data_IF_870012871516
#
_entry.id   IF_870012871516
#
_cell.length_a   1.000
_cell.length_b   1.000
_cell.length_c   1.000
_cell.angle_alpha   90.00
_cell.angle_beta   90.00
_cell.angle_gamma   90.00
#
_symmetry.space_group_name_H-M   'P 1'
#
loop_
_entity.id
_entity.type
_entity.pdbx_description
1 polymer ?
#
# COMPACT_ATOMS: atom_id res chain seq x y z
N UNK A 1 25.10 26.21 15.99
CA UNK A 1 24.54 24.69 16.41
C UNK A 1 24.50 24.48 17.53
N UNK A 2 23.85 25.10 18.92
CA UNK A 2 23.46 25.01 20.03
C UNK A 2 23.40 23.81 20.16
N UNK A 3 23.72 23.53 21.72
CA UNK A 3 22.94 21.67 22.09
C UNK A 3 23.20 20.29 21.17
N UNK A 4 24.18 20.37 20.44
CA UNK A 4 24.42 20.02 19.18
C UNK A 4 25.69 18.45 20.30
N UNK A 5 25.66 17.02 19.81
CA UNK A 5 26.50 16.16 20.85
C UNK A 5 28.22 16.41 20.40
N UNK A 6 28.85 16.74 21.24
CA UNK A 6 30.14 16.28 20.95
C UNK A 6 30.46 14.60 21.37
N UNK A 7 30.97 13.86 20.15
CA UNK A 7 31.22 12.78 19.94
C UNK A 7 33.12 12.13 20.29
N UNK A 8 33.02 10.71 20.30
CA UNK A 8 34.32 10.09 20.02
C UNK A 8 34.15 9.59 18.64
N UNK A 9 35.05 10.35 17.79
CA UNK A 9 34.95 9.43 16.27
C UNK A 9 33.70 9.42 15.25
N UNK A 10 32.87 10.51 15.58
CA UNK A 10 31.57 10.22 14.99
C UNK A 10 30.65 9.08 15.57
N UNK A 11 31.40 8.58 16.60
CA UNK A 11 30.28 7.68 17.29
C UNK A 11 29.36 8.32 18.11
N UNK A 12 27.95 7.94 17.53
CA UNK A 12 26.64 8.50 18.06
C UNK A 12 26.23 8.30 19.71
N UNK A 13 26.86 6.58 19.97
CA UNK A 13 26.60 6.37 21.41
C UNK A 13 27.98 6.52 22.13
N UNK A 14 28.87 7.63 21.49
CA UNK A 14 30.16 7.97 22.82
C UNK A 14 30.20 9.29 22.59
N UNK A 15 28.98 9.73 23.05
CA UNK A 15 29.42 11.25 23.52
C UNK A 15 29.64 12.03 24.93
N UNK A 16 30.70 12.62 24.24
CA UNK A 16 31.32 13.67 25.78
C UNK A 16 31.11 14.57 25.84
N UNK A 17 30.47 15.13 25.64
CA UNK A 17 30.03 16.86 25.57
C UNK A 17 29.01 17.54 24.42
N UNK A 18 28.80 18.84 24.31
CA UNK A 18 28.25 19.21 23.99
C UNK A 18 28.43 20.48 23.39
N UNK A 19 27.82 20.94 22.21
CA UNK A 19 28.14 22.43 21.28
C UNK A 19 27.27 23.92 22.31
N UNK A 20 27.61 24.38 22.76
CA UNK A 20 26.88 25.51 23.82
C UNK A 20 26.84 26.88 23.05
N UNK A 21 28.00 27.36 21.61
CA UNK A 21 28.11 27.88 20.82
C UNK A 21 28.81 28.36 19.72
N UNK A 22 28.06 28.93 18.76
CA UNK A 22 29.19 28.86 17.48
C UNK A 22 28.71 30.56 16.70
N UNK A 23 29.95 31.09 16.02
CA UNK A 23 29.85 32.10 15.69
C UNK A 23 30.96 32.09 14.27
N UNK A 24 30.71 32.34 12.99
CA UNK A 24 31.59 32.75 12.14
C UNK A 24 32.82 34.26 12.51
N UNK A 25 34.04 33.57 12.28
CA UNK A 25 35.11 34.48 12.66
C UNK A 25 36.00 34.57 11.55
N UNK A 26 37.03 35.76 11.36
CA UNK A 26 37.77 36.27 10.35
C UNK A 26 39.07 35.24 10.94
N UNK A 27 40.03 34.98 9.81
CA UNK A 27 41.41 34.38 9.93
C UNK A 27 42.22 35.07 11.44
N UNK A 28 42.17 35.86 11.62
CA UNK A 28 42.70 36.53 13.08
C UNK A 28 41.40 36.31 14.30
N UNK A 29 40.24 35.83 14.03
CA UNK A 29 39.55 35.36 15.44
C UNK A 29 38.27 36.20 15.38
N UNK A 30 38.06 37.31 15.06
CA UNK A 30 37.47 38.29 15.59
C UNK A 30 36.26 38.32 14.59
N UNK A 31 34.85 38.39 15.39
CA UNK A 31 33.39 37.73 15.24
C UNK A 31 32.90 38.71 13.83
N UNK A 32 32.87 38.02 12.62
CA UNK A 32 32.06 38.32 11.53
C UNK A 32 30.68 38.84 11.61
N UNK A 33 30.18 40.14 11.40
CA UNK A 33 29.02 40.59 11.72
C UNK A 33 28.52 41.63 10.35
N UNK A 34 27.75 40.73 9.68
CA UNK A 34 27.61 40.94 8.33
C UNK A 34 25.72 42.02 8.31
N UNK A 35 26.38 43.05 8.18
CA UNK A 35 24.85 44.59 7.87
C UNK A 35 24.32 43.28 6.58
N UNK A 36 22.79 44.13 6.49
CA UNK A 36 21.90 43.77 5.16
C UNK A 36 22.05 43.38 4.25
N UNK A 37 23.30 44.49 3.64
CA UNK A 37 23.66 44.30 2.30
C UNK A 37 25.11 43.74 2.32
N UNK A 38 25.86 43.30 3.15
CA UNK A 38 27.03 43.20 2.94
C UNK A 38 27.49 41.28 2.53
N UNK A 39 28.13 41.14 1.38
CA UNK A 39 28.99 40.04 1.28
C UNK A 39 29.59 39.34 2.35
N UNK A 40 29.32 38.09 2.56
CA UNK A 40 30.66 37.60 3.69
C UNK A 40 32.09 36.99 2.99
N UNK A 41 32.85 37.46 3.38
CA UNK A 41 34.05 37.15 3.08
C UNK A 41 34.38 35.98 2.51
N UNK A 42 34.97 35.86 1.32
CA UNK A 42 35.62 34.74 0.30
C UNK A 42 36.32 33.26 1.22
N UNK A 43 36.80 33.81 2.58
CA UNK A 43 37.38 32.73 3.01
C UNK A 43 36.94 33.25 4.95
N UNK A 44 36.61 32.45 5.68
CA UNK A 44 36.22 32.34 7.01
C UNK A 44 36.55 31.17 8.04
N UNK A 45 36.73 31.05 9.00
CA UNK A 45 36.76 29.92 10.19
C UNK A 45 35.16 29.85 10.98
N UNK A 46 34.57 28.93 11.24
CA UNK A 46 33.76 28.77 12.33
C UNK A 46 34.51 28.72 13.67
N UNK A 47 34.01 29.14 14.93
CA UNK A 47 34.77 29.14 15.79
C UNK A 47 33.24 28.57 16.68
N UNK A 48 33.56 27.34 17.52
CA UNK A 48 32.85 26.34 18.11
C UNK A 48 33.24 26.15 19.69
N UNK A 49 32.11 26.87 20.49
CA UNK A 49 32.46 26.80 22.04
C UNK A 49 31.79 25.05 22.55
N UNK A 50 32.10 24.44 23.32
CA UNK A 50 31.95 23.61 23.84
C UNK A 50 32.22 22.94 24.96
N UNK A 51 31.32 22.32 26.03
CA UNK A 51 31.73 21.71 27.54
C UNK A 51 31.61 20.01 26.93
N UNK A 52 32.77 19.38 27.73
CA UNK A 52 32.96 18.26 28.06
C UNK A 52 32.50 17.62 29.58
N UNK A 53 32.01 16.39 29.71
CA UNK A 53 31.30 15.97 30.63
C UNK A 53 32.11 15.10 31.95
N UNK A 54 33.12 15.63 32.14
CA UNK A 54 34.60 15.38 32.74
C UNK A 54 33.88 14.58 33.73
N UNK A 55 32.73 15.10 34.47
CA UNK A 55 32.27 14.36 36.30
C UNK A 55 31.38 12.54 35.79
N UNK A 56 31.25 12.28 34.16
CA UNK A 56 29.95 11.15 34.07
C UNK A 56 31.41 10.16 34.70
N UNK A 57 31.04 9.17 34.96
CA UNK A 57 31.84 7.88 35.57
C UNK A 57 32.23 7.37 33.81
N UNK A 58 33.50 7.01 34.06
CA UNK A 58 33.81 6.02 32.68
C UNK A 58 34.65 7.15 31.41
N UNK A 59 34.42 8.70 31.60
CA UNK A 59 34.23 9.70 30.70
C UNK A 59 35.81 10.56 30.59
N UNK A 60 36.22 10.49 31.86
CA UNK A 60 37.43 11.11 33.05
C UNK A 60 38.65 10.81 31.71
N UNK A 61 39.22 9.50 32.10
CA UNK A 61 40.91 9.35 31.04
C UNK A 61 40.58 9.81 29.56
N UNK A 62 39.38 9.79 29.22
CA UNK A 62 39.03 9.66 27.52
C UNK A 62 39.36 11.33 27.37
N UNK A 63 38.41 11.97 27.94
CA UNK A 63 38.21 13.47 27.52
C UNK A 63 39.63 14.08 28.23
N UNK A 64 40.45 13.50 28.93
CA UNK A 64 41.72 13.89 29.54
C UNK A 64 43.01 13.76 28.12
N UNK A 65 42.64 12.19 27.59
CA UNK A 65 43.73 11.84 26.11
C UNK A 65 42.99 13.12 25.74
N UNK A 66 42.08 13.58 25.26
CA UNK A 66 41.65 14.47 24.21
C UNK A 66 42.31 15.88 24.47
N UNK A 67 42.34 16.31 25.65
CA UNK A 67 42.64 17.72 26.37
C UNK A 67 44.19 17.48 25.86
N UNK A 68 45.08 16.26 26.13
CA UNK A 68 46.49 16.33 25.99
C UNK A 68 46.85 16.33 24.69
N UNK A 69 46.25 15.56 23.86
CA UNK A 69 46.69 15.09 22.29
C UNK A 69 46.00 16.80 21.62
N UNK A 70 44.77 17.36 22.35
CA UNK A 70 44.44 18.72 21.52
C UNK A 70 45.93 19.61 22.07
N UNK A 71 46.27 19.44 23.14
CA UNK A 71 47.09 20.74 23.33
C UNK A 71 48.72 20.71 22.54
N UNK A 72 48.80 19.30 22.27
CA UNK A 72 49.85 18.59 21.34
C UNK A 72 49.82 18.36 19.63
N UNK A 73 48.56 19.20 19.27
CA UNK A 73 48.08 19.30 17.99
C UNK A 73 47.99 18.02 17.25
N UNK A 74 47.97 17.07 17.91
CA UNK A 74 46.93 15.32 17.64
C UNK A 74 45.73 15.54 17.47
N UNK A 75 44.86 16.41 17.81
CA UNK A 75 43.41 15.87 18.01
C UNK A 75 42.91 16.66 17.28
N UNK A 76 41.74 16.63 16.26
CA UNK A 76 41.28 17.82 15.78
C UNK A 76 39.88 17.55 15.65
N UNK A 77 38.99 18.82 15.25
CA UNK A 77 37.70 18.83 15.19
C UNK A 77 37.00 18.06 13.53
N UNK A 78 35.88 17.10 13.35
CA UNK A 78 35.16 17.06 12.01
C UNK A 78 34.19 17.05 12.44
N UNK A 79 33.01 17.52 11.74
CA UNK A 79 31.95 18.44 11.99
C UNK A 79 30.77 17.61 10.71
N UNK A 80 29.93 17.36 11.91
CA UNK A 80 28.55 16.57 11.22
C UNK A 80 27.94 17.63 10.87
N UNK A 81 27.31 16.72 9.20
CA UNK A 81 26.44 17.97 8.96
C UNK A 81 25.47 17.57 8.13
N UNK A 82 23.75 18.22 8.23
CA UNK A 82 22.39 17.55 7.61
C UNK A 82 22.65 18.27 6.43
N UNK A 83 22.40 17.96 5.15
CA UNK A 83 22.20 19.01 4.01
C UNK A 83 20.55 18.42 3.19
N UNK A 84 19.66 19.26 3.09
CA UNK A 84 18.85 18.22 2.55
C UNK A 84 18.92 18.45 0.69
N UNK A 85 19.54 19.25 0.14
CA UNK A 85 19.76 19.23 -0.79
C UNK A 85 21.18 19.47 -1.45
N UNK A 86 21.58 18.93 -2.74
CA UNK A 86 23.31 19.80 -3.05
C UNK A 86 22.72 20.26 -4.82
N UNK A 87 24.11 21.75 -4.94
CA UNK A 87 24.18 21.77 -6.54
C UNK A 87 25.50 21.18 -7.22
N UNK A 88 25.86 21.06 -8.17
CA UNK A 88 26.96 20.73 -8.53
C UNK A 88 27.87 22.15 -8.50
N UNK A 89 29.20 21.78 -8.09
CA UNK A 89 30.24 22.30 -8.22
C UNK A 89 30.98 22.01 -9.35
N UNK A 90 31.34 22.63 -10.37
CA UNK A 90 32.66 21.92 -11.53
C UNK A 90 34.15 22.87 -11.02
N UNK A 91 34.75 22.10 -11.15
CA UNK A 91 36.14 23.32 -10.89
C UNK A 91 36.83 23.30 -11.90
N UNK A 92 37.30 24.43 -12.52
CA UNK A 92 38.10 24.07 -14.15
C UNK A 92 39.60 24.54 -13.17
N UNK A 93 40.41 23.88 -13.04
CA UNK A 93 41.51 23.79 -12.91
C UNK A 93 43.08 24.67 -13.52
N UNK A 94 42.80 25.17 -14.75
CA UNK A 94 42.88 26.38 -15.71
C UNK A 94 43.12 27.45 -15.04
N UNK A 95 41.97 27.47 -14.43
CA UNK A 95 41.64 28.88 -14.74
C UNK A 95 41.51 29.54 -12.66
N UNK A 96 41.67 28.09 -11.85
CA UNK A 96 40.68 28.16 -10.03
C UNK A 96 40.15 28.85 -10.02
N UNK A 97 38.90 27.96 -10.65
CA UNK A 97 37.40 29.12 -11.16
C UNK A 97 36.45 27.83 -10.68
N UNK A 98 35.42 27.79 -9.68
CA UNK A 98 34.30 26.50 -9.91
C UNK A 98 32.97 27.71 -10.14
N UNK A 99 32.25 27.04 -10.80
CA UNK A 99 31.16 27.15 -11.55
C UNK A 99 29.75 26.42 -10.85
N UNK A 100 29.21 26.93 -10.17
CA UNK A 100 27.82 26.65 -9.76
C UNK A 100 26.66 26.25 -10.40
N UNK A 101 26.43 24.89 -10.40
CA UNK A 101 25.40 24.85 -11.69
C UNK A 101 23.69 24.15 -10.68
N UNK A 102 22.69 24.57 -10.75
CA UNK A 102 21.37 24.17 -10.22
C UNK A 102 21.41 22.83 -10.98
N UNK A 103 20.83 21.90 -9.68
CA UNK A 103 20.49 20.37 -10.14
C UNK A 103 18.95 20.54 -10.58
N UNK A 104 18.75 20.27 -11.53
CA UNK A 104 17.40 20.43 -12.22
C UNK A 104 17.69 19.28 -13.24
N UNK A 105 16.15 18.89 -13.76
CA UNK A 105 15.93 17.82 -14.66
C UNK A 105 16.97 17.64 -16.02
N UNK A 106 17.13 18.50 -16.18
CA UNK A 106 18.10 18.66 -16.99
C UNK A 106 20.12 18.33 -17.06
N UNK A 107 20.58 18.72 -15.93
CA UNK A 107 21.41 18.72 -15.24
C UNK A 107 21.61 17.25 -14.58
N UNK A 108 20.54 16.99 -13.78
CA UNK A 108 20.66 15.25 -13.30
C UNK A 108 21.27 13.99 -13.64
N UNK A 109 21.85 14.46 -14.63
CA UNK A 109 22.73 13.46 -15.12
C UNK A 109 24.00 13.42 -15.06
N UNK A 110 24.51 15.10 -14.51
CA UNK A 110 25.49 14.99 -13.74
C UNK A 110 25.79 14.07 -12.76
N UNK A 111 24.61 13.13 -11.94
CA UNK A 111 24.56 12.78 -10.55
C UNK A 111 25.71 11.74 -10.72
N UNK A 112 25.52 11.03 -12.04
CA UNK A 112 26.48 9.32 -11.94
C UNK A 112 27.65 9.86 -12.33
N UNK A 113 28.51 10.92 -12.55
CA UNK A 113 29.53 11.49 -12.43
C UNK A 113 30.34 11.79 -10.91
N UNK A 114 29.46 11.96 -10.09
CA UNK A 114 29.87 12.12 -8.69
C UNK A 114 30.77 10.99 -7.88
N UNK A 115 31.74 10.62 -7.18
CA UNK A 115 32.27 9.81 -6.38
C UNK A 115 31.56 9.42 -5.11
N UNK A 116 30.56 10.28 -4.74
CA UNK A 116 29.45 9.57 -3.71
C UNK A 116 28.80 8.98 -4.25
N UNK A 117 28.42 8.51 -6.19
CA UNK A 117 27.20 7.61 -6.48
C UNK A 117 28.23 7.25 -7.37
N UNK A 118 29.56 6.61 -7.00
CA UNK A 118 30.17 5.94 -7.68
C UNK A 118 30.75 5.77 -9.01
N UNK A 119 30.93 7.22 -9.60
CA UNK A 119 31.31 8.29 -10.73
C UNK A 119 33.27 8.34 -10.17
N UNK A 120 33.69 9.14 -11.06
CA UNK A 120 35.26 9.15 -11.26
C UNK A 120 35.60 11.02 -10.07
N UNK A 121 34.32 11.47 -10.60
CA UNK A 121 34.36 12.97 -9.75
C UNK A 121 34.75 14.09 -11.05
N UNK A 122 34.89 13.89 -12.22
CA UNK A 122 35.31 14.21 -13.28
C UNK A 122 33.62 14.57 -14.43
N UNK A 123 33.48 15.63 -14.81
CA UNK A 123 32.58 15.71 -16.12
C UNK A 123 33.69 16.88 -17.02
N UNK A 124 33.77 16.14 -18.56
CA UNK A 124 34.62 16.61 -19.73
C UNK A 124 35.92 17.01 -19.47
N UNK A 125 36.60 16.15 -18.51
CA UNK A 125 38.07 16.75 -17.82
C UNK A 125 37.94 17.48 -17.09
N UNK A 126 37.12 18.42 -16.23
CA UNK A 126 36.75 19.22 -15.41
C UNK A 126 36.62 18.65 -14.02
N UNK A 127 36.74 19.14 -12.66
CA UNK A 127 36.82 17.91 -11.41
C UNK A 127 35.02 18.66 -10.95
N UNK A 128 34.64 17.73 -10.97
CA UNK A 128 32.59 17.53 -10.46
C UNK A 128 32.46 17.18 -9.20
N UNK A 129 32.35 18.18 -8.04
CA UNK A 129 31.99 18.14 -7.28
C UNK A 129 30.09 18.32 -6.34
N UNK A 130 29.78 17.92 -5.19
CA UNK A 130 28.75 18.40 -4.73
C UNK A 130 29.02 19.93 -3.97
N UNK A 131 28.35 20.37 -4.24
CA UNK A 131 28.07 22.33 -3.18
C UNK A 131 27.13 21.78 -2.46
N UNK A 132 27.01 21.52 -1.45
CA UNK A 132 25.84 20.90 -0.19
C UNK A 132 25.15 22.57 -0.02
N UNK A 133 23.62 22.30 0.07
CA UNK A 133 22.67 23.73 -0.21
C UNK A 133 21.94 23.39 1.81
N UNK A 134 21.93 24.16 2.34
CA UNK A 134 21.05 24.54 3.19
C UNK A 134 21.62 23.24 4.57
N UNK A 135 23.12 23.46 4.67
CA UNK A 135 24.03 23.09 5.56
C UNK A 135 23.73 23.02 7.00
N UNK A 136 23.19 22.00 7.70
CA UNK A 136 22.93 22.45 8.93
C UNK A 136 24.31 21.57 9.80
N UNK A 137 24.75 21.76 10.67
CA UNK A 137 25.59 21.21 11.59
C UNK A 137 24.71 20.46 12.84
N UNK A 138 24.89 19.08 13.15
CA UNK A 138 24.10 18.23 13.48
C UNK A 138 24.64 17.72 14.74
N UNK A 139 26.20 17.72 14.57
CA UNK A 139 27.48 17.15 15.48
C UNK A 139 28.71 17.65 15.17
N UNK A 140 29.19 17.61 16.36
CA UNK A 140 30.97 17.21 15.91
C UNK A 140 31.77 16.17 16.61
N UNK A 141 32.69 15.37 16.06
CA UNK A 141 33.58 14.53 16.33
C UNK A 141 34.94 14.69 16.69
N UNK A 142 35.63 14.39 18.02
CA UNK A 142 36.84 14.37 17.77
C UNK A 142 37.45 13.43 16.95
N UNK A 143 38.68 13.59 16.51
CA UNK A 143 38.89 12.56 15.76
C UNK A 143 40.89 13.43 14.97
N UNK A 144 41.42 12.49 15.18
CA UNK A 144 43.08 12.65 14.88
C UNK A 144 43.55 12.60 13.43
N UNK A 145 42.35 12.47 12.51
CA UNK A 145 42.79 13.00 11.36
C UNK A 145 41.47 13.72 10.48
N UNK A 146 41.47 15.03 10.36
CA UNK A 146 39.92 15.64 10.00
C UNK A 146 40.20 15.74 8.70
N UNK A 147 38.55 15.93 8.38
CA UNK A 147 38.44 16.29 6.90
C UNK A 147 38.91 17.09 6.24
N UNK A 148 39.22 18.24 7.53
CA UNK A 148 40.13 19.82 7.25
C UNK A 148 41.05 19.94 8.14
N UNK A 149 42.30 20.27 7.38
CA UNK A 149 43.63 19.90 8.64
C UNK A 149 43.31 21.51 9.02
N UNK A 150 42.52 22.76 8.95
CA UNK A 150 42.47 24.32 9.58
C UNK A 150 41.57 23.61 10.95
N UNK A 151 40.66 22.61 11.01
CA UNK A 151 39.75 22.40 12.19
C UNK A 151 40.33 21.51 13.94
N UNK A 152 41.22 22.55 13.98
CA UNK A 152 41.93 22.87 15.50
C UNK A 152 40.95 23.41 16.66
N UNK A 153 41.74 22.44 17.65
CA UNK A 153 40.97 22.68 18.72
C UNK A 153 41.27 23.41 19.92
N UNK A 154 41.47 24.40 20.45
CA UNK A 154 41.86 25.66 21.25
C UNK A 154 41.26 25.09 22.55
N UNK A 155 42.14 24.50 23.74
CA UNK A 155 41.82 24.01 25.02
C UNK A 155 41.94 25.29 25.96
N UNK A 156 40.58 26.23 26.12
CA UNK A 156 40.07 27.24 27.13
C UNK A 156 40.77 26.92 28.44
N UNK A 157 41.94 27.01 28.78
CA UNK A 157 42.45 27.13 30.31
C UNK A 157 41.20 27.64 31.19
N UNK A 158 41.08 26.95 32.48
CA UNK A 158 39.87 27.36 33.14
C UNK A 158 39.87 28.61 33.84
N UNK A 159 40.48 29.57 33.65
CA UNK A 159 41.14 30.75 34.08
C UNK A 159 40.80 31.78 32.79
N UNK A 160 40.34 31.10 31.66
CA UNK A 160 40.08 32.20 30.64
C UNK A 160 38.76 32.04 30.18
N UNK A 161 37.44 30.97 30.72
CA UNK A 161 36.18 31.68 30.95
C UNK A 161 35.79 32.89 31.58
N UNK A 162 35.50 33.88 30.60
CA UNK A 162 35.00 34.81 31.38
C UNK A 162 34.43 35.24 32.84
N UNK A 163 34.22 36.51 33.28
CA UNK A 163 33.86 36.45 34.58
C UNK A 163 32.29 36.30 34.38
N UNK A 164 31.87 36.18 33.78
CA UNK A 164 30.18 35.96 33.83
C UNK A 164 30.30 34.39 34.10
N UNK A 165 31.06 33.27 33.78
CA UNK A 165 31.00 31.88 34.00
C UNK A 165 30.86 31.69 35.55
N UNK A 166 30.25 32.31 36.27
CA UNK A 166 29.73 31.73 37.53
C UNK A 166 29.87 30.03 38.62
N UNK A 167 31.02 29.38 38.79
CA UNK A 167 31.20 28.28 39.09
C UNK A 167 30.52 28.59 40.65
N UNK A 168 29.13 28.77 40.65
CA UNK A 168 27.94 28.38 41.98
C UNK A 168 28.28 27.02 42.73
N UNK A 169 29.33 26.89 43.66
CA UNK A 169 29.19 25.86 44.61
C UNK A 169 28.03 25.99 44.91
N UNK A 170 27.44 25.02 45.20
CA UNK A 170 26.06 24.70 45.63
C UNK A 170 25.73 25.39 47.51
N UNK A 171 26.76 25.68 48.11
CA UNK A 171 26.93 26.35 48.78
C UNK A 171 27.19 27.68 49.46
N UNK A 172 27.48 28.01 48.17
CA UNK A 172 27.00 29.78 47.83
C UNK A 172 26.11 30.47 47.47
N UNK A 173 24.85 29.44 47.42
CA UNK A 173 23.46 29.77 47.24
C UNK A 173 22.96 30.47 48.50
N UNK A 174 23.03 31.62 48.45
CA UNK A 174 22.76 31.53 49.55
C UNK A 174 21.39 32.29 49.81
N UNK A 175 20.25 31.69 50.96
CA UNK A 175 19.19 31.30 50.81
C UNK A 175 18.58 32.55 51.34
N UNK A 176 18.46 33.61 50.62
CA UNK A 176 17.72 34.68 50.52
C UNK A 176 18.46 35.82 49.34
N UNK A 177 17.97 35.48 48.42
CA UNK A 177 19.16 36.24 46.74
C UNK A 177 18.05 36.90 46.14
N UNK A 178 16.84 36.77 45.94
CA UNK A 178 15.96 38.14 45.34
C UNK A 178 15.18 38.76 45.98
N UNK A 179 15.62 39.79 46.01
CA UNK A 179 14.30 41.15 46.69
C UNK A 179 13.66 41.39 45.72
N UNK A 180 12.16 41.43 45.38
CA UNK A 180 11.09 41.81 44.86
C UNK A 180 11.26 43.11 43.76
N UNK A 181 11.76 42.56 42.68
CA UNK A 181 11.82 43.31 41.38
C UNK A 181 10.38 42.89 41.17
N UNK A 182 9.01 43.53 42.02
CA UNK A 182 8.07 43.37 41.38
C UNK A 182 7.65 43.35 39.67
N UNK A 183 7.97 42.43 39.20
CA UNK A 183 7.28 42.37 37.27
C UNK A 183 6.42 42.11 37.62
N UNK A 184 5.55 42.96 37.76
CA UNK A 184 4.08 42.85 37.70
C UNK A 184 3.79 42.60 36.24
N UNK A 185 3.95 42.82 34.83
CA UNK A 185 3.68 42.27 33.68
C UNK A 185 4.12 41.16 33.41
N UNK A 186 5.07 40.23 34.35
CA UNK A 186 5.77 38.83 33.92
C UNK A 186 4.67 38.10 35.22
N UNK A 187 4.41 38.44 35.75
CA UNK A 187 3.05 38.01 36.87
C UNK A 187 1.93 37.71 36.44
N UNK A 188 1.64 39.14 35.73
CA UNK A 188 0.22 38.66 35.06
C UNK A 188 0.19 38.16 33.73
N UNK A 189 1.54 37.88 33.18
CA UNK A 189 1.46 37.04 32.06
C UNK A 189 1.29 35.99 32.93
N UNK A 190 2.25 35.36 33.77
CA UNK A 190 1.90 34.01 34.45
C UNK A 190 0.43 33.47 34.69
N UNK A 191 -0.01 34.48 35.41
CA UNK A 191 -1.64 34.38 35.40
C UNK A 191 -2.18 34.19 34.40
N UNK A 192 -2.56 35.33 33.32
CA UNK A 192 -3.05 34.70 32.40
C UNK A 192 -2.99 33.35 31.55
N UNK A 193 -1.25 32.88 31.46
CA UNK A 193 -0.86 31.68 30.91
C UNK A 193 -1.67 30.88 31.53
N UNK A 194 -2.04 30.59 32.98
CA UNK A 194 -2.13 29.80 34.02
C UNK A 194 -3.63 29.58 34.05
N UNK A 195 -4.46 30.43 34.25
CA UNK A 195 -5.87 30.99 33.21
C UNK A 195 -6.12 30.06 31.89
N UNK A 196 -5.17 30.18 31.15
CA UNK A 196 -5.93 29.42 29.96
C UNK A 196 -4.99 28.42 29.58
N UNK A 197 -3.94 27.84 30.69
CA UNK A 197 -3.93 26.34 30.84
C UNK A 197 -5.15 25.53 31.33
N UNK A 198 -5.53 25.87 32.63
CA UNK A 198 -6.85 25.44 33.32
C UNK A 198 -7.96 25.26 32.27
N UNK A 199 -8.37 26.39 31.53
CA UNK A 199 -9.48 26.29 31.02
C UNK A 199 -9.53 25.58 29.40
N UNK A 200 -8.06 25.16 29.18
CA UNK A 200 -7.91 23.57 27.88
C UNK A 200 -7.79 22.86 28.49
N UNK A 201 -7.34 22.69 29.59
CA UNK A 201 -7.67 21.41 30.36
C UNK A 201 -8.99 20.98 30.95
N UNK A 202 -9.75 22.10 31.40
CA UNK A 202 -11.05 21.50 31.46
C UNK A 202 -11.81 21.13 29.88
N UNK A 203 -11.70 22.32 29.02
CA UNK A 203 -11.84 21.74 27.55
C UNK A 203 -11.94 20.42 27.02
N UNK A 204 -10.46 19.79 27.88
CA UNK A 204 -9.97 18.74 27.21
C UNK A 204 -10.52 17.19 27.68
N UNK A 205 -10.83 17.69 29.16
CA UNK A 205 -11.57 16.34 29.96
C UNK A 205 -13.27 16.91 29.71
N UNK A 206 -13.72 17.62 29.07
CA UNK A 206 -15.37 17.57 28.22
C UNK A 206 -14.96 17.11 27.26
N UNK A 207 -14.11 16.99 26.77
CA UNK A 207 -13.91 16.49 24.97
C UNK A 207 -13.47 14.94 25.08
N UNK A 208 -12.72 14.46 26.23
CA UNK A 208 -12.97 13.01 26.64
C UNK A 208 -13.96 12.24 26.75
N UNK A 209 -14.67 12.73 27.82
CA UNK A 209 -16.27 12.57 28.42
C UNK A 209 -17.01 12.54 27.35
N UNK A 210 -17.09 14.01 26.72
CA UNK A 210 -17.97 13.61 25.47
C UNK A 210 -18.07 13.03 24.33
N UNK A 211 -16.70 12.94 23.77
CA UNK A 211 -16.30 12.44 22.03
C UNK A 211 -16.23 10.68 22.16
N UNK A 212 -15.38 10.39 23.55
CA UNK A 212 -14.88 9.19 23.15
C UNK A 212 -16.44 8.33 23.75
N UNK A 213 -16.44 8.47 25.08
CA UNK A 213 -17.24 7.27 25.51
C UNK A 213 -18.85 7.48 24.80
N UNK A 214 -19.33 8.47 24.41
CA UNK A 214 -20.87 8.30 23.73
C UNK A 214 -20.81 7.41 22.38
N UNK A 215 -19.35 7.43 21.64
CA UNK A 215 -19.36 6.74 20.32
C UNK A 215 -18.68 5.01 20.70
N UNK A 216 -18.03 5.08 22.05
CA UNK A 216 -17.62 3.45 22.59
C UNK A 216 -19.05 3.01 22.56
N UNK A 217 -19.73 3.75 23.78
CA UNK A 217 -21.29 3.02 23.81
C UNK A 217 -22.22 2.73 22.68
N UNK A 218 -22.35 3.79 21.48
CA UNK A 218 -23.23 3.54 20.31
C UNK A 218 -22.87 2.39 19.69
N UNK A 219 -21.29 2.53 19.36
CA UNK A 219 -20.65 1.05 18.53
C UNK A 219 -20.87 -0.39 19.32
N UNK A 220 -20.75 0.07 20.73
CA UNK A 220 -20.87 -1.54 21.55
C UNK A 220 -22.17 -1.78 21.19
N UNK A 221 -23.42 -1.19 20.88
CA UNK A 221 -24.91 -1.48 20.97
C UNK A 221 -24.81 -1.46 20.29
N UNK A 222 -24.29 -1.13 18.60
CA UNK A 222 -24.64 -1.43 17.13
C UNK A 222 -23.79 -2.90 17.22
N UNK A 223 -22.56 -3.35 17.94
CA UNK A 223 -22.44 -4.77 17.33
C UNK A 223 -23.15 -6.05 18.56
N UNK A 224 -23.73 -5.19 19.30
CA UNK A 224 -24.38 -6.49 19.75
C UNK A 224 -25.51 -6.73 19.06
N UNK A 225 -26.22 -5.21 18.55
CA UNK A 225 -27.67 -5.90 17.39
C UNK A 225 -27.42 -6.96 16.23
N UNK A 226 -26.18 -6.37 16.22
CA UNK A 226 -25.38 -6.89 14.73
C UNK A 226 -25.28 -8.56 15.26
N UNK A 227 -24.92 -8.85 16.00
CA UNK A 227 -24.61 -9.89 16.68
C UNK A 227 -25.90 -10.97 17.01
N UNK A 228 -26.65 -10.44 17.32
CA UNK A 228 -27.98 -10.82 17.77
C UNK A 228 -28.59 -11.24 16.45
N UNK A 229 -28.69 -10.41 15.12
CA UNK A 229 -28.90 -10.62 14.10
C UNK A 229 -28.22 -11.83 13.37
N UNK A 230 -26.75 -11.61 13.36
CA UNK A 230 -26.00 -12.69 12.82
C UNK A 230 -26.28 -14.22 13.35
N UNK A 231 -26.86 -14.47 14.85
CA UNK A 231 -27.34 -14.98 14.70
C UNK A 231 -28.29 -16.05 14.52
N UNK A 232 -29.47 -15.12 14.27
CA UNK A 232 -31.04 -16.02 13.95
C UNK A 232 -31.02 -16.20 12.70
N UNK A 233 -30.61 -15.20 12.13
CA UNK A 233 -29.69 -15.79 10.19
C UNK A 233 -28.77 -16.92 10.45
N UNK A 234 -28.33 -17.37 11.03
CA UNK A 234 -27.31 -18.46 10.88
C UNK A 234 -28.29 -19.54 11.33
N UNK A 235 -29.00 -20.06 12.07
CA UNK A 235 -30.25 -20.69 12.89
C UNK A 235 -31.39 -20.62 11.55
N UNK A 236 -32.02 -19.38 10.62
CA UNK A 236 -33.13 -19.66 9.73
C UNK A 236 -31.98 -20.69 8.81
N UNK A 237 -31.18 -19.96 8.65
CA UNK A 237 -29.86 -21.14 7.33
C UNK A 237 -30.02 -22.44 7.59
N UNK A 238 -29.69 -22.74 9.00
CA UNK A 238 -29.19 -24.03 9.67
C UNK A 238 -31.03 -25.14 9.45
N UNK A 239 -32.11 -24.29 9.34
CA UNK A 239 -33.20 -24.73 9.70
C UNK A 239 -33.55 -25.05 7.37
N UNK A 240 -33.28 -23.83 6.48
CA UNK A 240 -33.41 -24.07 5.64
C UNK A 240 -32.72 -25.23 4.85
N UNK A 241 -31.39 -25.94 5.58
CA UNK A 241 -30.83 -26.65 4.72
C UNK A 241 -31.50 -28.09 5.22
N UNK A 242 -31.88 -28.30 6.14
CA UNK A 242 -32.76 -29.50 6.62
C UNK A 242 -34.21 -29.78 5.89
N UNK A 243 -34.58 -28.72 5.72
CA UNK A 243 -35.72 -29.10 5.00
C UNK A 243 -35.60 -28.78 3.19
N UNK A 244 -34.56 -28.20 2.94
CA UNK A 244 -33.98 -28.54 1.62
C UNK A 244 -33.36 -30.10 1.43
N UNK A 245 -32.93 -30.70 2.28
CA UNK A 245 -32.84 -32.02 2.35
C UNK A 245 -34.10 -33.28 2.57
N UNK A 246 -34.93 -32.66 3.23
CA UNK A 246 -36.05 -33.45 3.54
C UNK A 246 -36.72 -33.44 1.91
N UNK A 247 -37.07 -32.59 1.28
CA UNK A 247 -37.33 -32.27 0.37
C UNK A 247 -36.57 -32.60 -1.16
N UNK A 248 -35.45 -32.94 -1.01
CA UNK A 248 -34.78 -33.59 -1.74
C UNK A 248 -34.74 -35.35 -1.97
N UNK A 249 -35.25 -35.84 -0.86
CA UNK A 249 -35.54 -36.78 -0.44
C UNK A 249 -36.88 -37.27 -0.80
N UNK A 250 -37.93 -36.49 -0.71
CA UNK A 250 -39.03 -36.61 -1.18
C UNK A 250 -39.40 -36.32 -2.85
N UNK A 251 -38.45 -35.78 -3.40
CA UNK A 251 -38.04 -35.54 -4.81
C UNK A 251 -37.52 -36.90 -5.56
N UNK A 252 -36.44 -37.55 -4.94
CA UNK A 252 -36.11 -38.47 -5.09
C UNK A 252 -37.06 -40.15 -4.80
N UNK A 253 -37.80 -40.23 -4.09
CA UNK A 253 -38.99 -41.24 -3.80
C UNK A 253 -39.95 -40.93 -4.52
N UNK A 254 -40.65 -39.57 -4.88
CA UNK A 254 -41.37 -39.41 -5.97
C UNK A 254 -40.91 -39.92 -7.77
N UNK A 255 -39.80 -39.43 -7.79
CA UNK A 255 -39.22 -39.75 -9.30
C UNK A 255 -39.25 -41.54 -9.50
N UNK A 256 -38.46 -42.16 -8.03
CA UNK A 256 -38.44 -43.68 -8.23
C UNK A 256 -39.55 -44.61 -8.86
N UNK A 257 -40.88 -44.16 -7.64
CA UNK A 257 -42.51 -44.41 -7.96
C UNK A 257 -43.26 -43.71 -9.51
N UNK A 258 -42.55 -42.75 -9.59
CA UNK A 258 -42.90 -42.62 -11.14
C UNK A 258 -42.70 -43.71 -12.01
N UNK A 259 -41.10 -43.46 -12.17
CA UNK A 259 -40.44 -44.70 -13.10
C UNK A 259 -41.13 -45.93 -12.96
N UNK A 260 -41.39 -46.43 -11.97
CA UNK A 260 -42.31 -48.01 -11.39
C UNK A 260 -43.46 -47.91 -12.02
N UNK A 261 -44.52 -46.81 -12.07
CA UNK A 261 -45.59 -46.68 -12.30
C UNK A 261 -45.83 -46.27 -14.29
N UNK A 262 -44.71 -45.69 -14.79
CA UNK A 262 -44.42 -45.42 -16.18
C UNK A 262 -44.10 -47.13 -16.70
N UNK A 263 -42.88 -48.05 -16.19
CA UNK A 263 -42.92 -49.40 -16.71
C UNK A 263 -43.95 -50.03 -16.56
N UNK A 264 -44.67 -50.55 -15.70
CA UNK A 264 -46.26 -50.90 -14.90
C UNK A 264 -47.11 -50.30 -16.41
N UNK A 265 -47.31 -49.39 -16.86
CA UNK A 265 -48.21 -48.47 -17.69
C UNK A 265 -47.78 -49.42 -19.20
N UNK A 266 -46.59 -48.58 -19.22
CA UNK A 266 -45.59 -49.92 -20.72
C UNK A 266 -46.28 -51.06 -20.91
N UNK A 267 -46.08 -52.01 -19.62
CA UNK A 267 -46.50 -53.84 -20.15
C UNK A 267 -47.83 -53.90 -19.63
N UNK A 268 -48.88 -52.67 -19.15
CA UNK A 268 -49.86 -52.88 -19.54
C UNK A 268 -50.58 -52.70 -20.96
N UNK A 269 -49.94 -51.84 -21.60
CA UNK A 269 -50.27 -50.91 -23.00
C UNK A 269 -49.55 -52.35 -23.98
N UNK A 270 -48.42 -52.63 -23.46
CA UNK A 270 -48.14 -54.29 -24.49
C UNK A 270 -49.09 -55.29 -24.77
N UNK A 271 -49.90 -55.25 -23.39
CA UNK A 271 -50.33 -56.35 -22.98
C UNK A 271 -51.76 -55.91 -23.31
N UNK A 272 -52.55 -54.81 -23.48
CA UNK A 272 -53.81 -53.83 -24.41
C UNK A 272 -53.77 -54.77 -25.77
N UNK A 273 -52.44 -53.89 -26.34
CA UNK A 273 -52.03 -54.45 -27.96
C UNK A 273 -52.22 -55.95 -28.31
N UNK A 274 -51.33 -56.49 -27.29
CA UNK A 274 -51.69 -58.18 -27.89
C UNK A 274 -52.68 -58.71 -27.77
N UNK A 275 -53.66 -57.93 -26.85
CA UNK A 275 -55.62 -58.85 -26.99
C UNK A 275 -56.25 -58.41 -28.51
N UNK A 276 -56.22 -56.68 -28.73
CA UNK A 276 -56.58 -56.25 -29.79
C UNK A 276 -55.69 -56.49 -31.27
N UNK A 277 -54.65 -57.20 -31.08
CA UNK A 277 -53.69 -58.23 -32.13
C UNK A 277 -54.10 -59.10 -32.33
N UNK A 278 -54.36 -60.36 -31.41
CA UNK A 278 -55.25 -61.69 -31.95
C UNK A 278 -56.99 -61.58 -32.22
N UNK A 279 -57.18 -60.73 -31.16
CA UNK A 279 -58.94 -60.06 -32.01
C UNK A 279 -58.65 -60.57 -33.58
N UNK A 280 -57.75 -59.33 -34.03
CA UNK A 280 -57.57 -59.12 -35.67
C UNK A 280 -56.88 -60.31 -36.13
N UNK A 281 -56.14 -61.14 -35.94
CA UNK A 281 -55.74 -62.33 -36.28
C UNK A 281 -56.68 -63.20 -36.00
N UNK A 282 -57.57 -63.40 -35.29
CA UNK A 282 -58.58 -64.53 -35.77
C UNK A 282 -59.85 -64.09 -36.64
N UNK A 283 -59.92 -63.11 -37.34
CA UNK A 283 -60.88 -62.79 -38.02
C UNK A 283 -60.13 -63.20 -39.39
N UNK A 284 -59.48 -62.62 -39.23
CA UNK A 284 -58.36 -63.62 -40.56
C UNK A 284 -58.13 -64.85 -40.59
N UNK A 285 -58.23 -65.49 -39.53
CA UNK A 285 -58.59 -67.21 -39.21
C UNK A 285 -56.59 -67.64 -39.29
N UNK A 286 -56.28 -66.48 -38.97
CA UNK A 286 -54.83 -67.08 -39.18
C UNK A 286 -53.91 -67.11 -37.26
N UNK A 287 -55.09 -68.19 -36.45
CA UNK A 287 -54.82 -68.34 -35.46
C UNK A 287 -54.89 -69.62 -35.29
N UNK A 288 -53.77 -70.91 -34.51
CA UNK A 288 -53.99 -72.38 -34.42
C UNK A 288 -54.31 -72.13 -33.19
N UNK A 289 -53.53 -71.19 -32.05
CA UNK A 289 -53.56 -71.51 -30.66
C UNK A 289 -53.33 -70.07 -30.03
N UNK A 290 -54.45 -69.93 -29.45
CA UNK A 290 -54.52 -68.11 -28.71
C UNK A 290 -53.66 -67.95 -27.94
N UNK A 291 -53.15 -68.73 -27.17
CA UNK A 291 -52.44 -68.38 -26.01
C UNK A 291 -50.70 -68.53 -26.37
N UNK A 292 -50.35 -69.05 -27.44
CA UNK A 292 -49.01 -69.09 -28.33
C UNK A 292 -48.89 -67.92 -28.68
N UNK A 293 -49.98 -67.54 -30.04
CA UNK A 293 -49.94 -66.25 -30.28
C UNK A 293 -50.17 -65.13 -30.05
N UNK A 294 -50.91 -64.58 -28.82
CA UNK A 294 -50.98 -63.89 -27.57
C UNK A 294 -49.18 -63.37 -27.25
N UNK A 295 -48.77 -64.68 -26.80
CA UNK A 295 -47.46 -64.15 -26.28
C UNK A 295 -46.42 -64.08 -27.24
N UNK A 296 -46.41 -64.08 -28.52
CA UNK A 296 -45.98 -63.29 -29.37
C UNK A 296 -46.08 -62.03 -30.11
N UNK A 297 -47.35 -61.84 -29.86
CA UNK A 297 -47.59 -61.00 -31.06
C UNK A 297 -47.65 -59.41 -29.31
N UNK A 298 -47.12 -59.90 -28.55
CA UNK A 298 -46.85 -59.14 -27.60
C UNK A 298 -46.12 -57.89 -27.63
N UNK A 299 -44.55 -58.17 -27.93
CA UNK A 299 -43.51 -57.11 -28.37
C UNK A 299 -43.23 -56.85 -29.48
N UNK A 300 -44.06 -57.15 -30.27
CA UNK A 300 -44.34 -56.71 -31.91
C UNK A 300 -44.49 -55.24 -32.15
N UNK A 301 -43.47 -54.15 -32.70
CA UNK A 301 -44.21 -53.13 -33.16
C UNK A 301 -45.26 -53.10 -33.96
N UNK A 302 -46.11 -52.26 -33.73
CA UNK A 302 -47.49 -51.50 -34.44
C UNK A 302 -47.40 -51.69 -35.82
N UNK A 303 -46.02 -51.39 -36.18
CA UNK A 303 -45.56 -51.53 -37.50
C UNK A 303 -45.28 -53.11 -38.31
N UNK A 304 -44.73 -54.10 -37.49
CA UNK A 304 -44.74 -54.98 -37.56
C UNK A 304 -45.96 -55.91 -37.57
N UNK A 305 -46.92 -55.50 -36.99
CA UNK A 305 -48.44 -56.00 -36.82
C UNK A 305 -48.87 -56.30 -38.35
N UNK A 306 -48.96 -54.82 -38.63
CA UNK A 306 -49.44 -54.03 -39.50
C UNK A 306 -49.15 -54.69 -40.91
N UNK A 307 -48.09 -55.19 -41.02
CA UNK A 307 -46.81 -56.15 -42.09
C UNK A 307 -47.63 -56.92 -42.56
N UNK A 308 -47.70 -57.64 -41.19
CA UNK A 308 -48.08 -58.82 -41.03
C UNK A 308 -49.83 -59.38 -41.41
N UNK A 309 -50.56 -58.78 -40.94
CA UNK A 309 -51.95 -58.34 -41.43
C UNK A 309 -51.98 -57.85 -42.55
N UNK A 310 -51.41 -57.37 -43.45
CA UNK A 310 -51.60 -56.86 -44.94
C UNK A 310 -51.03 -58.12 -45.57
N UNK A 311 -50.27 -58.63 -45.30
CA UNK A 311 -49.47 -60.24 -46.03
C UNK A 311 -50.53 -60.65 -46.33
N UNK A 312 -50.82 -61.47 -44.49
CA UNK A 312 -52.23 -62.64 -44.41
C UNK A 312 -53.62 -62.58 -45.15
N UNK A 313 -53.36 -60.79 -45.05
CA UNK A 313 -55.38 -60.48 -45.66
C UNK A 313 -54.78 -61.03 -47.41
N UNK A 314 -53.85 -60.37 -48.22
CA UNK A 314 -53.34 -60.65 -49.77
C UNK A 314 -53.34 -61.99 -50.03
N UNK A 315 -52.96 -63.09 -48.89
CA UNK A 315 -53.47 -64.57 -49.11
C UNK A 315 -54.64 -65.44 -49.03
N UNK A 316 -55.05 -64.49 -47.84
CA UNK A 316 -56.56 -64.94 -48.02
C UNK A 316 -57.74 -64.29 -49.12
N UNK A 317 -57.11 -63.41 -50.18
CA UNK A 317 -57.81 -63.09 -51.21
C UNK A 317 -57.42 -64.35 -52.33
N UNK A 318 -56.20 -64.52 -52.66
CA UNK A 318 -55.84 -65.50 -53.03
C UNK A 318 -56.91 -67.13 -53.42
N UNK A 319 -57.32 -67.35 -52.49
CA UNK A 319 -57.91 -68.34 -51.90
C UNK A 319 -59.54 -68.37 -52.42
N UNK A 320 -59.81 -67.32 -52.78
CA UNK A 320 -61.23 -66.94 -52.67
C UNK A 320 -61.87 -66.18 -54.42
N UNK A 321 -61.73 -66.81 -55.37
CA UNK A 321 -62.19 -67.04 -56.97
C UNK A 321 -63.66 -68.23 -56.79
N UNK A 322 -64.45 -67.76 -56.19
CA UNK A 322 -65.79 -67.82 -56.91
C UNK A 322 -66.64 -66.94 -56.18
N UNK A 323 -67.79 -66.38 -56.65
CA UNK A 323 -69.26 -65.63 -56.34
C UNK A 323 -69.04 -64.15 -55.72
N UNK A 324 -69.21 -63.26 -56.49
CA UNK A 324 -69.95 -61.85 -56.29
C UNK A 324 -70.94 -62.27 -55.65
N UNK A 325 -71.78 -61.31 -54.97
CA UNK A 325 -72.02 -60.11 -55.26
C UNK A 325 -72.60 -59.52 -53.91
N UNK A 326 -72.48 -57.96 -53.93
CA UNK A 326 -73.08 -56.36 -52.75
C UNK A 326 -73.20 -56.76 -51.73
N UNK A 327 -73.95 -56.19 -50.78
CA UNK A 327 -73.61 -54.19 -50.84
C UNK A 327 -73.69 -53.50 -50.20
N UNK A 328 -73.19 -52.29 -50.38
CA UNK A 328 -72.81 -51.27 -49.53
C UNK A 328 -74.16 -50.42 -48.56
N UNK A 329 -73.58 -50.01 -47.39
CA UNK A 329 -73.93 -48.47 -46.59
C UNK A 329 -73.26 -48.55 -45.28
N UNK A 330 -72.61 -47.34 -45.43
CA UNK A 330 -72.77 -46.05 -44.75
C UNK A 330 -73.32 -46.18 -43.68
N UNK A 331 -72.80 -45.30 -42.30
CA UNK A 331 -72.47 -44.24 -41.93
C UNK A 331 -71.92 -43.38 -41.08
N UNK A 332 -71.72 -42.45 -40.65
CA UNK A 332 -71.00 -41.44 -39.91
C UNK A 332 -71.55 -41.88 -38.45
N UNK A 333 -70.40 -41.35 -37.26
CA UNK A 333 -69.84 -39.81 -37.08
C UNK A 333 -69.11 -40.04 -36.21
N UNK A 334 -67.83 -39.29 -36.03
CA UNK A 334 -67.91 -37.86 -35.64
C UNK A 334 -68.54 -37.46 -33.96
N UNK A 335 -68.01 -36.98 -33.22
CA UNK A 335 -66.97 -35.59 -33.76
C UNK A 335 -66.72 -34.78 -32.63
N UNK A 336 -65.48 -34.22 -32.55
CA UNK A 336 -65.13 -33.44 -31.50
C UNK A 336 -65.14 -33.15 -30.27
N UNK A 337 -63.92 -32.69 -29.57
CA UNK A 337 -63.73 -30.94 -29.13
C UNK A 337 -63.86 -31.00 -27.78
N UNK A 338 -63.51 -29.97 -26.71
CA UNK A 338 -62.53 -28.88 -27.14
C UNK A 338 -61.95 -28.68 -25.84
N UNK A 339 -60.17 -27.88 -26.01
CA UNK A 339 -59.71 -26.81 -24.85
C UNK A 339 -60.01 -26.82 -23.39
N UNK A 340 -59.26 -25.80 -22.73
CA UNK A 340 -58.86 -25.04 -22.97
C UNK A 340 -57.06 -24.14 -22.86
N UNK A 341 -56.84 -23.35 -23.62
CA UNK A 341 -55.90 -22.89 -23.59
C UNK A 341 -55.98 -22.09 -22.16
N UNK A 342 -54.70 -21.56 -21.55
CA UNK A 342 -54.30 -19.96 -21.38
C UNK A 342 -53.41 -19.32 -20.41
N UNK A 343 -52.57 -18.86 -21.61
CA UNK A 343 -51.60 -17.42 -21.11
C UNK A 343 -50.86 -17.47 -18.90
N UNK A 344 -49.23 -16.99 -19.03
CA UNK A 344 -48.76 -16.43 -20.14
C UNK A 344 -47.57 -16.35 -19.16
N UNK A 345 -46.51 -15.85 -20.19
CA UNK A 345 -44.81 -15.14 -20.03
C UNK A 345 -45.17 -14.25 -18.93
N UNK A 346 -43.56 -13.79 -18.76
CA UNK A 346 -42.17 -14.05 -18.76
C UNK A 346 -41.39 -13.41 -17.28
N UNK A 347 -40.17 -13.45 -17.25
CA UNK A 347 -39.18 -12.86 -18.54
C UNK A 347 -37.59 -13.78 -17.70
N UNK A 348 -36.71 -13.59 -18.63
CA UNK A 348 -35.29 -13.96 -18.88
C UNK A 348 -34.62 -12.89 -18.05
N UNK A 349 -33.79 -12.41 -17.11
CA UNK A 349 -32.13 -13.27 -17.41
C UNK A 349 -30.74 -12.14 -18.18
N UNK A 350 -29.82 -11.38 -17.14
CA UNK A 350 -28.96 -11.14 -17.60
C UNK A 350 -27.90 -11.17 -16.22
N UNK A 351 -26.83 -11.39 -16.40
CA UNK A 351 -25.65 -11.46 -16.09
C UNK A 351 -24.38 -12.45 -16.06
N UNK A 352 -23.75 -12.09 -16.31
CA UNK A 352 -22.41 -12.83 -17.20
C UNK A 352 -21.30 -12.21 -17.66
N UNK A 353 -20.21 -12.11 -17.39
CA UNK A 353 -19.22 -11.72 -17.47
C UNK A 353 -18.53 -10.45 -18.10
N UNK A 354 -17.37 -9.53 -17.85
CA UNK A 354 -16.11 -9.23 -18.30
C UNK A 354 -15.41 -8.98 -17.66
N UNK A 355 -14.00 -9.57 -18.51
CA UNK A 355 -12.84 -9.16 -17.98
C UNK A 355 -11.78 -8.72 -18.60
N UNK A 356 -11.48 -8.10 -18.55
CA UNK A 356 -9.63 -7.28 -19.71
C UNK A 356 -9.11 -6.93 -18.71
N UNK A 357 -7.92 -7.19 -18.70
CA UNK A 357 -6.51 -6.55 -18.30
C UNK A 357 -6.00 -5.91 -19.45
N UNK A 358 -5.15 -4.67 -19.56
CA UNK A 358 -4.48 -4.18 -19.93
C UNK A 358 -3.11 -3.28 -19.44
N UNK A 359 -1.93 -3.72 -20.05
CA UNK A 359 -1.01 -2.75 -19.27
C UNK A 359 -0.25 -1.92 -20.66
N UNK A 360 0.25 -0.83 -20.08
CA UNK A 360 1.52 -0.06 -21.42
C UNK A 360 2.11 0.75 -20.70
N UNK A 361 3.23 1.05 -21.08
CA UNK A 361 4.22 1.29 -20.69
C UNK A 361 4.51 2.56 -21.72
N UNK A 362 5.05 3.88 -21.44
CA UNK A 362 5.38 5.04 -22.37
C UNK A 362 6.16 5.13 -23.11
N UNK A 363 6.00 5.12 -24.49
CA UNK A 363 6.99 5.44 -25.69
C UNK A 363 7.92 6.92 -25.64
N UNK A 364 8.98 7.05 -25.84
CA UNK A 364 10.06 7.88 -26.05
C UNK A 364 10.09 8.40 -27.64
N UNK A 365 9.92 9.82 -27.89
CA UNK A 365 10.27 10.43 -28.87
C UNK A 365 10.72 11.88 -28.42
N UNK A 366 11.87 12.16 -28.63
CA UNK A 366 12.44 13.38 -28.30
C UNK A 366 12.02 14.23 -30.12
N UNK A 367 11.67 15.50 -29.75
CA UNK A 367 12.03 16.02 -30.73
C UNK A 367 12.85 17.59 -30.27
N UNK A 368 13.37 18.18 -30.76
CA UNK A 368 14.40 19.01 -30.34
C UNK A 368 14.13 20.39 -31.74
N UNK A 369 13.75 21.59 -30.95
CA UNK A 369 13.44 22.90 -31.57
C UNK A 369 14.34 24.08 -30.51
N UNK A 370 14.86 24.86 -31.24
CA UNK A 370 15.53 25.80 -30.93
C UNK A 370 15.35 27.26 -31.06
N UNK A 371 14.90 27.84 -29.61
CA UNK A 371 15.25 29.27 -29.53
C UNK A 371 14.52 29.89 -27.98
N UNK A 372 15.25 30.91 -28.18
CA UNK A 372 15.56 31.56 -26.91
C UNK A 372 16.44 32.00 -25.85
N UNK A 373 17.52 32.99 -26.05
CA UNK A 373 18.20 32.96 -24.71
C UNK A 373 17.53 34.30 -23.93
N UNK A 374 17.24 33.57 -22.57
CA UNK A 374 16.96 35.08 -21.55
C UNK A 374 17.78 34.66 -20.73
N UNK A 375 19.26 34.95 -20.38
CA UNK A 375 19.75 35.63 -19.14
C UNK A 375 19.91 36.05 -18.05
N UNK A 376 18.78 35.34 -17.36
CA UNK A 376 18.31 35.50 -15.81
C UNK A 376 20.05 35.59 -14.86
N UNK A 377 20.05 36.73 -14.69
CA UNK A 377 21.53 36.89 -13.20
C UNK A 377 20.07 36.75 -11.77
N UNK A 378 20.41 35.46 -11.55
CA UNK A 378 19.90 35.01 -10.27
C UNK A 378 20.85 35.66 -9.34
N UNK A 379 20.71 36.53 -8.79
CA UNK A 379 22.09 37.28 -8.00
C UNK A 379 21.87 36.59 -6.60
N UNK A 380 22.07 35.90 -6.00
CA UNK A 380 22.24 34.45 -4.98
C UNK A 380 22.84 34.51 -4.03
N UNK A 381 23.30 35.61 -3.30
CA UNK A 381 24.68 35.99 -2.59
C UNK A 381 24.13 35.14 -1.41
N UNK A 382 25.22 33.47 -1.25
CA UNK A 382 25.08 32.57 -0.57
C UNK A 382 26.89 32.67 -0.41
N UNK A 383 27.31 32.45 0.99
CA UNK A 383 28.25 32.19 1.40
C UNK A 383 29.18 31.05 0.87
N UNK A 384 30.40 31.21 0.01
CA UNK A 384 30.74 30.32 -0.49
C UNK A 384 32.53 30.03 0.28
N UNK A 385 31.87 29.16 1.23
CA UNK A 385 33.09 28.93 2.40
C UNK A 385 33.76 27.41 1.12
N UNK A 386 34.73 27.90 0.78
CA UNK A 386 35.86 26.86 0.49
C UNK A 386 36.29 26.01 1.04
N UNK A 387 35.91 24.69 1.69
CA UNK A 387 36.79 23.45 1.69
C UNK A 387 37.21 23.38 0.83
N UNK A 388 39.05 23.61 0.66
CA UNK A 388 39.99 23.41 -0.14
C UNK A 388 40.75 21.55 0.25
N UNK A 389 40.16 20.87 -0.76
CA UNK A 389 40.68 19.30 -0.93
C UNK A 389 42.24 19.80 -1.24
N UNK A 390 43.30 18.71 -0.57
CA UNK A 390 44.66 18.67 -0.64
C UNK A 390 45.10 17.77 -1.38
N UNK A 391 45.32 17.53 -2.79
CA UNK A 391 45.81 16.54 -3.80
C UNK A 391 47.35 15.83 -3.47
N UNK A 392 47.37 15.17 -1.99
CA UNK A 392 48.80 14.45 -2.21
C UNK A 392 48.23 13.93 -0.73
N UNK A 393 48.58 12.83 -0.35
CA UNK A 393 49.64 11.33 -0.57
C UNK A 393 49.35 10.30 -1.31
N UNK A 394 50.15 9.38 -2.44
CA UNK A 394 49.92 8.26 -2.58
C UNK A 394 51.20 7.35 -2.10
N UNK A 395 50.73 6.38 -0.80
CA UNK A 395 50.88 5.22 -0.06
C UNK A 395 49.84 4.48 0.75
#
# INVERSE_FOLDING_TARGET
AQHKPMNDGHDEKSILGHIIQSRAVDKVGEEIVLAENESPPNEFDIEVAGVLYKVLPGLEDRIEEIIEKANAGEMYVSMETMFPDFAFGIFDEATSTTKLIARTNETAFLTKHLRSFGGDGEFKGQKLGRVLLDMVFIGQGFVETPANPESVIKVAARAVASSDFVNANMNDILEGGVKDMENTELQNALNEATAKITQLTDEIEVLKTKGSDKKITELSSQIEELTTTVSEAKEKAEAFETEKAELQKQLDEAVEKSTETEKKLVEIEKGAKAVLRLAKLKEIGQVEDDKATLAEVRDWSDETFDSVVKYAATKAEDTKEEKKETKKVEDKSNTDEKSDEDKAAEAAKAALENVEENADDPDFTANAENEGESEMELAVATANCLMKYSPDENE
#
